data_IF_682999796650
#
_entry.id   IF_682999796650
#
_cell.length_a   1.000
_cell.length_b   1.000
_cell.length_c   1.000
_cell.angle_alpha   90.00
_cell.angle_beta   90.00
_cell.angle_gamma   90.00
#
_symmetry.space_group_name_H-M   'P 1'
#
loop_
_entity.id
_entity.type
_entity.pdbx_description
1 polymer ?
#
# COMPACT_ATOMS: atom_id res chain seq x y z
N UNK A 1 -26.62 2.20 58.66
CA UNK A 1 -25.58 2.80 58.07
C UNK A 1 -24.43 1.64 58.20
N UNK A 2 -23.43 1.46 57.83
CA UNK A 2 -22.81 1.34 55.63
C UNK A 2 -21.93 0.05 55.53
N UNK A 3 -22.38 -0.98 54.92
CA UNK A 3 -21.54 -2.05 54.63
C UNK A 3 -20.36 -1.44 53.73
N UNK A 4 -19.20 -1.84 53.83
CA UNK A 4 -18.05 -1.46 52.60
C UNK A 4 -18.69 -2.17 51.00
N UNK A 5 -18.01 -1.41 50.60
CA UNK A 5 -17.87 -2.04 48.79
C UNK A 5 -17.49 -0.85 47.84
N UNK A 6 -16.32 -0.96 47.90
CA UNK A 6 -15.38 0.09 47.00
C UNK A 6 -15.55 -0.75 45.86
N UNK A 7 -16.34 -1.27 44.70
CA UNK A 7 -16.20 -1.22 43.59
C UNK A 7 -15.09 -0.73 42.98
N UNK A 8 -13.87 -0.93 43.00
CA UNK A 8 -12.86 -0.23 42.21
C UNK A 8 -12.59 -1.70 41.19
N UNK A 9 -12.87 -1.53 40.01
CA UNK A 9 -12.93 -2.07 38.98
C UNK A 9 -12.18 -1.25 38.39
N UNK A 10 -10.52 -2.10 37.91
CA UNK A 10 -9.34 -1.84 37.10
C UNK A 10 -9.43 -1.83 35.98
N UNK A 11 -10.10 -1.00 35.48
CA UNK A 11 -9.76 -0.34 34.14
C UNK A 11 -8.06 0.43 33.63
N UNK A 12 -8.23 -0.69 32.53
CA UNK A 12 -6.54 -0.37 32.04
C UNK A 12 -5.57 -1.05 31.96
N UNK A 13 -5.84 -2.44 31.70
CA UNK A 13 -5.24 -4.00 31.06
C UNK A 13 -4.82 -3.58 29.66
N UNK A 14 -5.23 -2.77 28.95
CA UNK A 14 -5.07 -2.58 27.74
C UNK A 14 -3.57 -1.74 26.99
N UNK A 15 -3.39 -0.98 27.99
CA UNK A 15 -1.42 -0.02 27.53
C UNK A 15 -0.88 -0.51 28.24
N UNK A 16 -0.97 -1.97 28.68
CA UNK A 16 0.88 -2.21 29.03
C UNK A 16 1.33 -3.38 28.45
N UNK A 17 0.71 -3.71 27.33
CA UNK A 17 0.99 -4.78 26.60
C UNK A 17 1.81 -3.93 25.32
N UNK A 18 1.66 -2.76 24.84
CA UNK A 18 2.17 -2.12 23.50
C UNK A 18 3.46 -1.50 24.14
N UNK A 19 4.01 -1.38 25.53
CA UNK A 19 5.40 -0.56 26.07
C UNK A 19 6.23 -1.91 26.50
N UNK A 20 5.70 -3.39 25.95
CA UNK A 20 6.89 -4.56 25.73
C UNK A 20 7.55 -4.67 23.97
N UNK A 21 6.24 -4.28 23.65
CA UNK A 21 6.57 -4.46 21.75
C UNK A 21 8.31 -4.10 21.32
N UNK A 22 8.63 -2.93 21.49
CA UNK A 22 9.56 -1.78 21.33
C UNK A 22 10.39 -1.16 22.38
N UNK A 23 11.65 -1.38 22.08
CA UNK A 23 12.88 -0.76 23.56
C UNK A 23 12.95 0.66 23.66
N UNK A 24 12.34 1.49 22.72
CA UNK A 24 12.34 2.73 22.63
C UNK A 24 11.29 3.67 21.60
N UNK A 25 11.59 5.04 21.90
CA UNK A 25 10.24 5.04 21.39
C UNK A 25 10.74 5.65 20.21
N UNK A 26 12.35 5.51 19.42
CA UNK A 26 12.39 6.00 18.42
C UNK A 26 12.85 4.24 17.66
N UNK A 27 12.52 3.56 18.09
CA UNK A 27 12.19 1.96 17.43
C UNK A 27 10.82 2.07 17.10
N UNK A 28 9.87 2.36 18.18
CA UNK A 28 8.05 2.21 17.46
C UNK A 28 7.83 3.79 16.71
N UNK A 29 9.01 4.42 16.33
CA UNK A 29 8.45 5.48 15.24
C UNK A 29 8.93 5.41 13.95
N UNK A 30 9.77 4.10 14.34
CA UNK A 30 10.35 3.70 12.61
C UNK A 30 9.60 2.25 11.85
N UNK A 31 9.03 1.56 12.91
CA UNK A 31 8.29 0.34 12.76
C UNK A 31 6.59 1.34 12.25
N UNK A 32 6.11 2.55 13.21
CA UNK A 32 4.71 2.95 12.65
C UNK A 32 5.42 3.78 10.88
N UNK A 33 6.29 4.08 11.39
CA UNK A 33 6.53 5.18 9.45
C UNK A 33 6.78 3.83 8.29
N UNK A 34 7.07 3.16 8.56
CA UNK A 34 7.58 1.74 7.77
C UNK A 34 5.91 1.14 7.43
N UNK A 35 5.38 0.82 8.51
CA UNK A 35 3.75 0.35 7.86
C UNK A 35 2.96 1.70 7.19
N UNK A 36 3.11 2.72 7.73
CA UNK A 36 2.36 3.50 7.42
C UNK A 36 2.26 3.58 5.50
N UNK A 37 4.15 3.96 5.27
CA UNK A 37 4.52 3.78 3.90
C UNK A 37 4.57 2.73 3.26
N UNK A 38 4.13 1.31 4.25
CA UNK A 38 4.00 -0.44 2.95
C UNK A 38 1.96 0.06 2.95
N UNK A 39 1.27 0.61 3.73
CA UNK A 39 0.14 1.05 3.47
C UNK A 39 -0.08 1.67 2.20
N UNK A 40 0.66 2.70 2.15
CA UNK A 40 0.47 3.79 0.73
C UNK A 40 1.16 3.11 -0.58
N UNK A 41 2.28 2.30 -0.45
CA UNK A 41 2.21 1.58 -1.27
C UNK A 41 1.83 0.56 -2.19
N UNK A 42 0.81 0.08 -1.17
CA UNK A 42 -0.35 -1.04 -1.82
C UNK A 42 -1.31 -0.10 -1.98
N UNK A 43 -2.17 0.73 -1.20
CA UNK A 43 -2.95 1.86 -2.24
C UNK A 43 -2.35 2.02 -3.57
N UNK A 44 -1.45 2.37 -3.96
CA UNK A 44 -1.29 3.24 -5.20
C UNK A 44 -0.65 1.87 -6.17
N UNK A 45 -0.27 0.30 -6.05
CA UNK A 45 -0.59 -0.56 -6.34
C UNK A 45 -2.40 -1.10 -7.31
N UNK A 46 -3.38 -1.02 -6.11
CA UNK A 46 -4.79 -1.15 -6.45
C UNK A 46 -5.04 0.16 -7.66
N UNK A 47 -4.18 1.58 -7.01
CA UNK A 47 -4.70 2.43 -8.33
C UNK A 47 -4.07 2.11 -9.49
N UNK A 48 -2.79 1.23 -9.62
CA UNK A 48 -1.80 0.77 -11.22
C UNK A 48 -2.53 -0.36 -11.30
N UNK A 49 -3.63 -1.33 -10.70
CA UNK A 49 -4.03 -2.37 -11.34
C UNK A 49 -5.35 -2.02 -11.67
N UNK A 50 -5.72 -0.71 -11.41
CA UNK A 50 -7.48 -0.48 -11.48
C UNK A 50 -7.25 0.05 -13.27
N UNK A 51 -5.98 1.17 -12.94
CA UNK A 51 -5.37 1.89 -14.56
C UNK A 51 -5.45 0.43 -15.39
N UNK A 52 -4.84 -0.49 -14.81
CA UNK A 52 -4.06 -1.66 -16.03
C UNK A 52 -5.68 -2.25 -16.53
N UNK A 53 -6.51 -2.95 -16.00
CA UNK A 53 -7.81 -3.16 -16.50
C UNK A 53 -8.66 -2.76 -16.63
N UNK A 54 -8.54 -1.17 -16.58
CA UNK A 54 -8.98 0.06 -17.70
C UNK A 54 -8.82 -0.37 -19.10
N UNK A 55 -7.38 -0.34 -19.53
CA UNK A 55 -6.18 -0.55 -20.52
C UNK A 55 -7.14 -1.83 -21.19
N UNK A 56 -7.05 -3.17 -20.52
CA UNK A 56 -7.68 -4.30 -20.66
C UNK A 56 -8.61 -4.70 -21.26
N UNK A 57 -10.04 -3.97 -20.72
CA UNK A 57 -11.19 -3.84 -20.80
C UNK A 57 -11.49 -3.04 -22.13
N UNK A 58 -10.87 -1.68 -21.99
CA UNK A 58 -11.03 -1.04 -23.34
C UNK A 58 -10.53 -1.77 -24.18
N UNK A 59 -9.57 -2.27 -24.58
CA UNK A 59 -8.75 -3.25 -25.66
C UNK A 59 -9.33 -3.87 -25.92
N UNK A 60 -10.63 -5.30 -25.30
CA UNK A 60 -11.08 -6.07 -25.57
C UNK A 60 -12.66 -5.71 -25.97
N UNK A 61 -13.33 -4.70 -25.55
CA UNK A 61 -14.35 -3.98 -26.25
C UNK A 61 -14.24 -3.22 -27.40
N UNK A 62 -13.06 -2.27 -27.60
CA UNK A 62 -12.12 -2.02 -28.92
C UNK A 62 -12.21 -3.22 -30.42
N UNK A 63 -11.76 -4.62 -29.90
CA UNK A 63 -11.84 -5.59 -30.71
C UNK A 63 -13.08 -5.95 -30.71
N UNK A 64 -14.04 -6.16 -29.76
CA UNK A 64 -15.44 -6.66 -30.20
C UNK A 64 -16.08 -5.58 -30.79
N UNK A 65 -15.72 -4.41 -31.38
CA UNK A 65 -16.73 -3.07 -31.69
C UNK A 65 -15.79 -3.22 -33.29
N UNK A 66 -14.46 -3.94 -33.54
CA UNK A 66 -13.60 -3.35 -35.23
C UNK A 66 -14.31 -5.19 -35.41
N UNK A 67 -14.11 -6.02 -34.65
CA UNK A 67 -14.85 -7.29 -35.45
C UNK A 67 -15.80 -7.69 -36.14
N UNK A 68 -17.13 -6.76 -35.14
CA UNK A 68 -18.49 -6.41 -35.75
C UNK A 68 -18.36 -5.38 -37.04
N UNK A 69 -17.05 -4.64 -37.83
CA UNK A 69 -16.80 -4.12 -38.58
C UNK A 69 -16.04 -4.45 -39.78
N UNK A 70 -15.59 -5.78 -39.54
CA UNK A 70 -14.67 -6.42 -40.31
C UNK A 70 -13.44 -5.73 -39.93
N UNK A 71 -13.16 -5.39 -39.46
CA UNK A 71 -11.59 -4.94 -39.15
C UNK A 71 -10.53 -5.70 -38.38
N UNK A 72 -9.78 -6.11 -39.27
CA UNK A 72 -8.94 -7.16 -38.61
C UNK A 72 -7.93 -6.58 -37.02
N UNK A 73 -7.79 -7.95 -36.22
CA UNK A 73 -7.52 -7.88 -35.33
C UNK A 73 -6.34 -6.89 -34.97
N UNK A 74 -5.03 -6.81 -35.62
CA UNK A 74 -4.23 -5.71 -35.35
C UNK A 74 -4.41 -4.94 -35.63
N UNK A 75 -5.48 -4.05 -36.72
CA UNK A 75 -5.81 -2.70 -36.69
C UNK A 75 -6.71 -2.36 -35.83
N UNK A 76 -7.19 -3.10 -34.78
CA UNK A 76 -8.00 -2.78 -33.73
C UNK A 76 -7.15 -2.61 -32.82
N UNK A 77 -6.32 -3.30 -32.54
CA UNK A 77 -4.90 -3.00 -31.42
C UNK A 77 -4.21 -1.93 -31.65
N UNK A 78 -3.97 -1.89 -33.13
CA UNK A 78 -3.17 -0.46 -33.24
C UNK A 78 -4.22 0.98 -32.62
N UNK A 79 -5.43 0.77 -33.27
CA UNK A 79 -6.80 1.58 -33.14
C UNK A 79 -6.97 1.96 -31.73
N UNK A 80 -6.68 0.97 -30.96
CA UNK A 80 -6.84 1.12 -29.20
C UNK A 80 -6.08 1.89 -28.92
N UNK A 81 -4.47 1.61 -29.25
CA UNK A 81 -3.62 2.14 -28.60
C UNK A 81 -3.36 3.62 -28.66
N UNK A 82 -3.75 4.09 -29.77
CA UNK A 82 -3.66 5.26 -29.70
C UNK A 82 -4.93 6.08 -29.20
N UNK A 83 -6.22 5.74 -28.67
CA UNK A 83 -6.77 6.64 -28.32
C UNK A 83 -6.60 7.52 -27.06
N UNK A 84 -7.20 8.34 -26.49
CA UNK A 84 -6.66 9.22 -25.23
C UNK A 84 -7.07 8.16 -24.27
N UNK A 85 -7.89 7.42 -24.10
CA UNK A 85 -7.53 6.57 -22.45
C UNK A 85 -7.24 5.47 -22.88
N UNK A 86 -6.12 4.63 -23.95
CA UNK A 86 -5.16 4.01 -23.49
C UNK A 86 -3.94 4.44 -22.96
N UNK A 87 -3.75 5.20 -23.49
CA UNK A 87 -2.78 6.44 -23.41
C UNK A 87 -2.56 6.46 -21.86
N UNK A 88 -3.33 7.43 -21.55
CA UNK A 88 -3.89 7.75 -20.21
C UNK A 88 -3.90 6.22 -19.24
N UNK A 89 -4.52 5.15 -19.40
CA UNK A 89 -4.30 4.33 -18.48
C UNK A 89 -3.01 3.97 -18.44
N UNK A 90 -1.95 3.79 -19.40
CA UNK A 90 -0.78 3.33 -19.40
C UNK A 90 0.10 4.40 -18.56
N UNK A 91 -0.23 5.62 -18.88
CA UNK A 91 0.29 6.92 -18.07
C UNK A 91 0.58 6.47 -16.55
N UNK A 92 -1.02 6.39 -16.13
CA UNK A 92 -1.45 6.57 -14.92
C UNK A 92 -1.06 4.73 -13.92
N UNK A 93 -1.08 3.93 -14.81
CA UNK A 93 -0.36 2.83 -14.34
C UNK A 93 0.85 2.72 -13.90
N UNK A 94 2.10 3.25 -14.44
CA UNK A 94 3.49 3.60 -14.90
C UNK A 94 3.48 4.56 -13.73
N UNK A 95 2.96 5.78 -13.46
CA UNK A 95 2.65 6.59 -12.07
C UNK A 95 2.75 6.57 -10.96
N UNK A 96 1.26 5.04 -10.62
CA UNK A 96 1.16 4.41 -9.41
C UNK A 96 1.75 3.73 -9.49
N UNK A 97 2.95 2.65 -10.03
CA UNK A 97 3.70 1.64 -10.13
C UNK A 97 4.95 2.52 -9.26
N UNK A 98 5.36 3.30 -10.36
CA UNK A 98 6.80 4.23 -9.46
C UNK A 98 6.53 4.53 -8.32
N UNK A 99 5.27 5.22 -7.55
CA UNK A 99 4.99 5.80 -6.86
C UNK A 99 4.57 4.44 -5.42
N UNK A 100 4.23 3.03 -5.75
CA UNK A 100 4.42 2.74 -4.84
C UNK A 100 5.83 1.75 -4.37
N UNK A 101 6.72 1.95 -5.72
CA UNK A 101 8.38 1.68 -5.54
C UNK A 101 8.95 2.33 -4.70
N UNK A 102 8.66 3.81 -4.79
CA UNK A 102 8.88 4.55 -4.13
C UNK A 102 8.78 4.52 -2.33
N UNK A 103 7.23 4.40 -1.64
CA UNK A 103 6.72 4.24 -0.79
C UNK A 103 7.04 2.87 -0.03
N UNK A 104 7.66 1.41 -1.33
CA UNK A 104 8.08 0.84 -0.37
C UNK A 104 9.36 0.36 -0.37
N UNK A 105 10.50 1.27 -0.88
CA UNK A 105 11.71 1.64 -0.70
C UNK A 105 11.62 2.62 0.37
N UNK A 106 10.89 2.99 1.33
CA UNK A 106 10.62 4.13 2.39
C UNK A 106 10.43 3.10 3.32
N UNK A 107 9.56 2.25 2.73
CA UNK A 107 9.07 1.30 3.85
C UNK A 107 10.19 0.88 4.78
N UNK A 108 10.93 -0.07 3.48
CA UNK A 108 12.27 -0.80 3.59
C UNK A 108 13.03 -0.23 4.24
N UNK A 109 13.34 1.08 4.46
CA UNK A 109 14.67 1.54 4.85
C UNK A 109 13.97 2.44 6.58
N UNK A 110 13.03 2.61 6.46
CA UNK A 110 12.17 2.52 7.91
C UNK A 110 12.33 1.24 8.90
N UNK A 111 12.12 0.43 8.50
CA UNK A 111 12.10 -1.14 8.80
C UNK A 111 13.32 -1.62 9.01
N UNK A 112 14.36 -1.13 8.26
CA UNK A 112 15.81 -1.43 8.49
C UNK A 112 16.40 -0.70 9.60
N UNK A 113 16.12 0.58 9.82
CA UNK A 113 16.63 1.23 10.93
C UNK A 113 15.55 0.86 12.27
N UNK A 114 14.25 0.26 11.75
CA UNK A 114 13.73 -0.34 13.49
C UNK A 114 14.65 -1.08 14.13
N UNK A 115 14.86 -2.34 13.22
CA UNK A 115 15.89 -3.26 13.59
C UNK A 115 17.26 -3.07 14.21
N UNK A 116 17.84 -2.04 13.30
CA UNK A 116 19.09 -1.47 14.07
C UNK A 116 18.81 -0.88 15.48
N UNK A 117 17.82 -0.01 15.84
CA UNK A 117 17.44 0.27 16.83
C UNK A 117 17.21 -1.17 17.70
N UNK A 118 16.68 -1.67 17.40
CA UNK A 118 16.20 -2.42 18.71
C UNK A 118 17.72 -3.63 19.11
N UNK A 119 18.44 -4.01 17.94
CA UNK A 119 19.40 -4.62 18.24
C UNK A 119 20.62 -3.86 18.92
N UNK A 120 21.08 -2.31 18.57
CA UNK A 120 21.51 -1.94 19.28
C UNK A 120 21.57 -1.53 21.14
N UNK A 121 19.88 -1.75 21.11
CA UNK A 121 19.32 -2.25 22.49
C UNK A 121 19.36 -3.60 23.30
N UNK A 122 19.91 -4.58 22.12
CA UNK A 122 20.61 -5.25 22.85
C UNK A 122 21.79 -5.53 23.26
N UNK A 123 22.73 -5.34 22.35
CA UNK A 123 24.55 -4.96 22.27
C UNK A 123 25.25 -3.82 23.40
N UNK A 124 24.23 -3.42 24.72
CA UNK A 124 24.78 -3.00 25.62
C UNK A 124 24.22 -3.76 27.33
N UNK A 125 24.37 -5.03 26.96
CA UNK A 125 24.60 -6.21 28.05
C UNK A 125 25.46 -6.45 28.00
#
# INVERSE_FOLDING_TARGET
>A
MSPSSTDEAPHSGYRETHRERYRNAAEHDAWAQAEAMMEQARAMLVEAENALETWKTGKELNRLRCERRGIEPTDAEIRWSATTTAKNAITNNNFYVSLATMYYGAASANYSRALYLSNRGTARV
#
